data_IF_009044492770
#
_entry.id   IF_009044492770
#
_cell.length_a   1.000
_cell.length_b   1.000
_cell.length_c   1.000
_cell.angle_alpha   90.00
_cell.angle_beta   90.00
_cell.angle_gamma   90.00
#
_symmetry.space_group_name_H-M   'P 1'
#
loop_
_entity.id
_entity.type
_entity.pdbx_description
1 polymer ?
#
# COMPACT_ATOMS: atom_id res chain seq x y z
N UNK A 1 -32.36 18.60 -19.90
CA UNK A 1 -31.70 17.71 -18.08
C UNK A 1 -31.00 18.79 -18.06
N UNK A 2 -30.36 19.88 -18.18
CA UNK A 2 -29.75 21.64 -17.28
C UNK A 2 -30.89 22.19 -16.33
N UNK A 3 -32.40 21.72 -16.52
CA UNK A 3 -33.20 22.76 -15.60
C UNK A 3 -33.32 21.75 -14.34
N UNK A 4 -33.37 20.63 -14.59
CA UNK A 4 -33.71 19.63 -12.90
C UNK A 4 -32.33 19.27 -12.72
N UNK A 5 -31.18 19.54 -13.12
CA UNK A 5 -30.10 19.79 -12.45
C UNK A 5 -29.42 20.93 -11.71
N UNK A 6 -30.32 21.90 -12.04
CA UNK A 6 -29.96 23.45 -11.17
C UNK A 6 -29.69 22.97 -10.26
N UNK A 7 -28.77 23.55 -9.37
CA UNK A 7 -28.78 23.77 -7.63
C UNK A 7 -28.82 22.65 -7.07
N UNK A 8 -28.52 21.15 -8.06
CA UNK A 8 -28.16 20.02 -7.44
C UNK A 8 -26.93 20.03 -6.72
N UNK A 9 -26.74 19.48 -5.62
CA UNK A 9 -25.68 19.31 -4.72
C UNK A 9 -24.85 17.67 -5.21
N UNK A 10 -23.97 17.78 -6.16
CA UNK A 10 -23.56 16.81 -7.26
C UNK A 10 -22.74 15.33 -6.36
N UNK A 11 -22.16 16.05 -4.81
CA UNK A 11 -21.39 15.59 -3.99
C UNK A 11 -21.63 15.52 -2.74
N UNK A 12 -22.91 15.42 -1.79
CA UNK A 12 -22.87 15.91 -0.74
C UNK A 12 -22.19 15.38 0.88
N UNK A 13 -20.95 14.44 0.12
CA UNK A 13 -20.69 13.71 1.12
C UNK A 13 -18.86 14.31 1.10
N UNK A 14 -19.12 15.25 0.32
CA UNK A 14 -18.10 16.36 0.32
C UNK A 14 -17.99 17.33 1.47
N UNK A 15 -19.06 17.25 2.41
CA UNK A 15 -19.28 18.13 3.49
C UNK A 15 -20.37 17.36 4.22
N UNK A 16 -19.33 16.25 4.73
CA UNK A 16 -20.36 15.78 5.76
C UNK A 16 -20.85 16.08 7.00
N UNK A 17 -20.36 17.48 7.31
CA UNK A 17 -20.90 17.94 8.39
C UNK A 17 -21.92 18.36 8.36
N UNK A 18 -22.71 19.22 7.04
CA UNK A 18 -23.89 19.64 6.86
C UNK A 18 -24.87 18.18 6.71
N UNK A 19 -24.26 17.14 5.88
CA UNK A 19 -24.81 16.74 5.13
C UNK A 19 -25.66 15.00 6.28
N UNK A 20 -23.98 14.47 6.46
CA UNK A 20 -24.02 13.17 7.03
C UNK A 20 -24.14 13.06 8.70
N UNK A 21 -23.27 14.53 9.07
CA UNK A 21 -22.72 14.48 11.03
C UNK A 21 -24.18 13.84 11.48
N UNK A 22 -25.09 14.54 11.09
CA UNK A 22 -26.35 14.89 12.00
C UNK A 22 -26.91 12.85 12.49
N UNK A 23 -26.62 12.11 11.93
CA UNK A 23 -26.63 10.98 12.14
C UNK A 23 -25.41 9.96 12.35
N UNK A 24 -24.07 10.51 11.82
CA UNK A 24 -22.57 9.76 11.40
C UNK A 24 -21.97 10.75 12.11
N UNK A 25 -22.09 11.67 13.03
CA UNK A 25 -20.90 12.73 13.71
C UNK A 25 -20.05 12.14 14.19
N UNK A 26 -20.11 10.68 15.17
CA UNK A 26 -19.09 10.34 15.69
C UNK A 26 -17.91 9.40 14.74
N UNK A 27 -18.54 8.77 13.61
CA UNK A 27 -17.58 8.21 12.05
C UNK A 27 -17.03 9.07 11.58
N UNK A 28 -18.25 10.70 11.62
CA UNK A 28 -17.48 11.90 10.75
C UNK A 28 -16.38 12.05 11.27
N UNK A 29 -16.21 12.47 12.55
CA UNK A 29 -15.19 13.05 13.53
C UNK A 29 -14.06 12.39 13.49
N UNK A 30 -14.25 11.00 13.57
CA UNK A 30 -12.90 9.90 13.42
C UNK A 30 -12.15 9.93 11.74
N UNK A 31 -13.34 9.94 10.91
CA UNK A 31 -13.15 9.52 9.24
C UNK A 31 -12.03 11.11 8.76
N UNK A 32 -12.26 11.82 9.13
CA UNK A 32 -11.37 12.77 8.90
C UNK A 32 -9.78 12.65 9.38
N UNK A 33 -9.66 11.91 10.37
CA UNK A 33 -8.43 11.66 10.76
C UNK A 33 -7.90 10.28 10.18
N UNK A 34 -8.62 9.62 9.48
CA UNK A 34 -8.38 8.40 8.71
C UNK A 34 -7.47 8.65 7.23
N UNK A 35 -6.58 8.27 7.04
CA UNK A 35 -5.79 8.00 5.72
C UNK A 35 -6.04 8.28 5.01
N UNK A 36 -7.13 7.62 4.62
CA UNK A 36 -8.21 7.40 3.51
C UNK A 36 -8.08 8.83 3.58
N UNK A 37 -9.02 9.61 4.01
CA UNK A 37 -9.24 11.15 4.02
C UNK A 37 -8.27 12.08 4.21
N UNK A 38 -7.03 11.83 5.20
CA UNK A 38 -5.84 12.76 5.09
C UNK A 38 -5.30 13.05 4.09
N UNK A 39 -4.91 11.32 3.25
CA UNK A 39 -3.81 11.52 2.85
C UNK A 39 -2.32 11.59 3.16
N UNK A 40 -2.41 11.41 4.91
CA UNK A 40 -1.03 11.94 5.56
C UNK A 40 -0.05 11.42 4.82
N UNK A 41 -0.12 9.92 5.21
CA UNK A 41 1.09 9.04 5.08
C UNK A 41 1.83 9.22 3.49
N UNK A 42 1.52 9.97 2.45
CA UNK A 42 1.84 10.29 0.98
C UNK A 42 2.30 11.65 1.45
N UNK A 43 1.97 13.13 1.78
CA UNK A 43 2.77 13.64 2.50
C UNK A 43 4.22 13.96 3.58
N UNK A 44 3.60 12.66 4.05
CA UNK A 44 4.60 12.10 4.98
C UNK A 44 5.80 11.91 4.43
N UNK A 45 5.81 10.70 3.68
CA UNK A 45 6.61 9.87 2.72
C UNK A 45 7.25 11.15 1.56
N UNK A 46 6.65 12.37 1.44
CA UNK A 46 7.20 13.50 0.37
C UNK A 46 8.14 14.44 1.44
N UNK A 47 7.27 14.88 2.23
CA UNK A 47 8.18 15.59 3.16
C UNK A 47 9.17 14.82 4.06
N UNK A 48 9.65 13.33 4.17
CA UNK A 48 10.57 13.08 4.75
C UNK A 48 11.62 13.09 3.75
N UNK A 49 11.25 12.58 2.49
CA UNK A 49 12.28 12.86 1.27
C UNK A 49 13.31 14.36 0.87
N UNK A 50 11.92 15.12 1.13
CA UNK A 50 12.49 16.73 0.76
C UNK A 50 12.83 17.51 1.92
N UNK A 51 13.37 16.65 3.17
CA UNK A 51 13.83 16.99 4.34
C UNK A 51 13.38 18.15 4.98
N UNK A 52 11.86 18.39 4.68
CA UNK A 52 11.30 19.58 5.12
C UNK A 52 9.54 19.38 5.85
N UNK A 53 9.65 20.03 6.93
CA UNK A 53 8.34 19.83 8.02
C UNK A 53 7.09 19.93 7.36
N UNK A 54 7.17 20.44 6.10
CA UNK A 54 6.23 21.16 5.14
C UNK A 54 6.15 21.05 3.76
N UNK A 55 5.07 20.74 3.21
CA UNK A 55 5.52 20.52 1.69
C UNK A 55 6.09 22.34 1.28
N UNK A 56 6.61 22.30 0.32
CA UNK A 56 6.57 23.84 -0.53
C UNK A 56 5.04 23.66 -1.53
N UNK A 57 5.22 25.06 -1.92
CA UNK A 57 4.02 25.45 -2.69
C UNK A 57 4.01 24.73 -3.96
N UNK A 58 5.73 24.34 -5.11
CA UNK A 58 5.66 23.46 -6.14
C UNK A 58 4.86 21.91 -5.75
N UNK A 59 5.17 21.68 -4.72
CA UNK A 59 5.31 20.13 -4.40
C UNK A 59 3.42 20.01 -3.48
N UNK A 60 3.29 21.33 -3.05
CA UNK A 60 1.58 21.25 -2.75
C UNK A 60 0.84 21.29 -4.05
N UNK A 61 1.39 21.89 -4.83
CA UNK A 61 0.23 22.00 -6.43
C UNK A 61 0.70 20.57 -7.03
N UNK A 62 1.64 19.74 -6.56
CA UNK A 62 1.84 18.65 -7.36
C UNK A 62 0.74 17.65 -6.89
N UNK A 63 0.99 18.04 -5.37
CA UNK A 63 -0.19 16.61 -4.67
C UNK A 63 -1.38 16.73 -4.79
N UNK A 64 -2.05 18.63 -4.57
CA UNK A 64 -3.18 18.45 -5.15
C UNK A 64 -3.89 17.44 -6.97
N UNK A 65 -2.91 18.39 -8.09
CA UNK A 65 -3.11 17.70 -9.05
C UNK A 65 -2.66 16.74 -9.09
N UNK A 66 -2.43 15.33 -8.64
CA UNK A 66 -1.97 14.34 -8.98
C UNK A 66 -1.83 13.74 -7.61
N UNK A 67 -1.53 13.46 -6.88
CA UNK A 67 -1.87 12.20 -5.59
C UNK A 67 -3.29 12.24 -4.70
N UNK A 68 -3.92 13.71 -4.38
CA UNK A 68 -4.87 13.68 -4.07
C UNK A 68 -6.35 13.62 -5.19
N UNK A 69 -5.91 13.04 -6.12
CA UNK A 69 -6.99 12.35 -6.97
C UNK A 69 -7.33 10.77 -6.54
N UNK A 70 -6.76 10.80 -5.59
CA UNK A 70 -7.11 9.51 -4.60
C UNK A 70 -8.00 9.95 -2.99
N UNK A 71 -7.91 11.09 -3.39
CA UNK A 71 -8.86 11.50 -1.95
C UNK A 71 -10.32 10.76 -2.11
N UNK A 72 -11.14 10.33 -0.93
CA UNK A 72 -12.42 10.05 -1.04
C UNK A 72 -13.26 10.82 0.38
N UNK A 73 -14.23 10.43 -0.14
CA UNK A 73 -15.72 10.82 0.88
C UNK A 73 -16.27 9.59 1.11
N UNK A 74 -17.47 10.07 2.00
CA UNK A 74 -18.30 9.07 2.27
C UNK A 74 -19.23 8.32 1.29
N UNK A 75 -19.42 9.14 0.21
CA UNK A 75 -19.96 9.17 -0.77
C UNK A 75 -19.81 7.92 -2.21
N UNK A 76 -17.96 8.05 -2.02
CA UNK A 76 -17.39 7.50 -2.95
C UNK A 76 -17.16 6.04 -2.67
N UNK A 77 -16.97 5.66 -0.87
CA UNK A 77 -17.40 4.69 -0.82
C UNK A 77 -18.86 3.47 -0.54
N UNK A 78 -19.30 4.40 -0.49
CA UNK A 78 -20.95 4.26 0.17
C UNK A 78 -22.08 4.48 -1.20
N UNK A 79 -22.09 4.76 -1.89
CA UNK A 79 -22.97 5.92 -3.24
C UNK A 79 -22.38 5.36 -4.65
N UNK A 80 -21.17 6.22 -4.73
CA UNK A 80 -20.74 6.11 -6.38
C UNK A 80 -19.38 5.24 -6.30
N UNK A 81 -18.49 5.06 -7.59
CA UNK A 81 -17.24 4.92 -8.17
C UNK A 81 -16.38 5.89 -7.32
N UNK A 82 -15.23 6.02 -6.97
CA UNK A 82 -14.38 7.21 -6.64
C UNK A 82 -14.14 8.03 -8.55
N UNK A 83 -14.28 9.43 -7.87
CA UNK A 83 -13.80 10.53 -8.68
C UNK A 83 -12.52 9.97 -10.38
N UNK A 84 -11.55 9.23 -9.28
CA UNK A 84 -10.46 9.21 -10.14
C UNK A 84 -10.63 8.14 -11.40
N UNK A 85 -11.75 6.70 -11.08
CA UNK A 85 -12.19 6.16 -12.49
C UNK A 85 -13.56 7.20 -13.04
N UNK A 86 -13.85 7.76 -13.05
CA UNK A 86 -14.84 8.79 -13.74
C UNK A 86 -16.07 8.46 -12.61
N UNK A 87 -15.92 8.04 -11.66
CA UNK A 87 -17.29 8.13 -10.68
C UNK A 87 -18.49 6.72 -11.40
N UNK A 88 -19.75 7.37 -11.25
CA UNK A 88 -20.81 6.86 -11.37
C UNK A 88 -21.45 5.75 -10.24
N UNK A 89 -22.93 6.00 -10.11
CA UNK A 89 -23.41 5.03 -9.19
C UNK A 89 -22.97 3.72 -8.82
N UNK A 90 -23.18 3.17 -7.68
CA UNK A 90 -22.70 2.21 -7.76
C UNK A 90 -23.87 0.80 -7.53
N UNK A 91 -24.80 1.57 -7.53
CA UNK A 91 -26.57 0.94 -7.52
C UNK A 91 -27.85 2.03 -7.18
N UNK A 92 -27.30 3.05 -8.21
CA UNK A 92 -28.12 4.26 -8.46
C UNK A 92 -27.84 5.21 -6.66
N UNK A 93 -29.03 6.18 -6.50
CA UNK A 93 -28.89 6.67 -5.15
C UNK A 93 -29.08 6.11 -3.99
N UNK A 94 -28.50 4.83 -3.65
CA UNK A 94 -28.76 3.76 -2.71
C UNK A 94 -27.32 3.93 -2.47
N UNK A 95 -27.19 4.06 -0.60
CA UNK A 95 -26.49 3.86 0.04
C UNK A 95 -26.07 2.30 0.44
N UNK A 96 -24.87 2.15 0.04
CA UNK A 96 -24.16 0.97 0.26
C UNK A 96 -23.52 0.59 1.68
N UNK A 97 -24.25 -0.02 2.74
CA UNK A 97 -23.32 -0.12 4.28
C UNK A 97 -21.73 -1.07 3.98
N UNK A 98 -21.97 -1.44 3.06
CA UNK A 98 -20.13 -2.36 2.54
C UNK A 98 -20.38 -1.34 0.87
N UNK A 99 -18.67 -1.10 1.10
CA UNK A 99 -18.49 -1.00 -0.51
C UNK A 99 -17.97 -2.09 -1.05
N UNK A 100 -18.41 -1.60 -2.40
CA UNK A 100 -17.92 -2.75 -3.10
C UNK A 100 -16.38 -3.22 -3.85
N UNK A 101 -15.53 -4.42 -3.41
CA UNK A 101 -14.53 -4.27 -3.81
C UNK A 101 -14.20 -4.04 -5.03
N UNK A 102 -14.84 -3.99 -5.92
CA UNK A 102 -13.85 -3.92 -7.71
C UNK A 102 -14.54 -2.44 -7.89
N UNK A 103 -15.87 -2.06 -7.34
CA UNK A 103 -15.85 -0.84 -8.13
C UNK A 103 -15.71 0.83 -7.02
N UNK A 104 -14.79 0.17 -5.46
CA UNK A 104 -14.73 0.95 -4.55
C UNK A 104 -13.49 1.05 -4.48
N UNK A 105 -12.67 -0.26 -3.65
CA UNK A 105 -11.84 -0.54 -2.98
C UNK A 105 -10.42 -0.67 -4.24
N UNK A 106 -10.53 -1.48 -5.15
CA UNK A 106 -9.59 -1.78 -6.60
C UNK A 106 -9.78 -0.81 -7.59
N UNK A 107 -10.96 0.30 -7.66
CA UNK A 107 -11.14 1.42 -8.19
C UNK A 107 -9.73 2.29 -7.96
N UNK A 108 -9.09 2.53 -6.61
CA UNK A 108 -8.01 2.59 -6.43
C UNK A 108 -6.67 2.17 -5.82
N UNK A 109 -6.79 0.79 -5.51
CA UNK A 109 -5.81 -0.19 -4.95
C UNK A 109 -5.97 -1.42 -6.47
N UNK A 110 -6.36 -0.53 -7.72
CA UNK A 110 -6.48 -2.14 -8.80
C UNK A 110 -4.79 -2.79 -8.98
N UNK A 111 -4.08 -1.76 -9.58
CA UNK A 111 -3.23 -2.15 -10.12
C UNK A 111 -1.55 -2.67 -9.63
N UNK A 112 -1.71 -3.12 -8.05
CA UNK A 112 -0.99 -3.43 -6.98
C UNK A 112 -1.84 -4.51 -6.29
N UNK A 113 -2.59 -4.15 -5.46
CA UNK A 113 -3.55 -4.95 -4.57
C UNK A 113 -4.67 -5.96 -5.64
N UNK A 114 -5.53 -4.80 -6.51
CA UNK A 114 -6.34 -6.24 -6.88
C UNK A 114 -6.10 -6.82 -7.73
N UNK A 115 -5.40 -6.67 -8.55
CA UNK A 115 -4.51 -7.25 -9.53
C UNK A 115 -3.77 -8.82 -9.23
N UNK A 116 -2.97 -8.61 -7.70
CA UNK A 116 -2.39 -9.63 -6.66
C UNK A 116 -3.31 -10.47 -6.35
N UNK A 117 -4.46 -9.57 -5.78
CA UNK A 117 -5.62 -10.54 -4.65
C UNK A 117 -6.71 -11.28 -5.69
N UNK A 118 -6.53 -10.76 -7.22
CA UNK A 118 -7.38 -11.94 -7.65
C UNK A 118 -6.64 -12.80 -8.70
N UNK A 119 -5.54 -12.43 -9.06
CA UNK A 119 -4.60 -13.25 -9.13
C UNK A 119 -4.96 -12.93 -11.41
N UNK A 120 -4.86 -11.19 -11.15
CA UNK A 120 -4.70 -11.12 -12.90
C UNK A 120 -3.41 -11.06 -13.35
N UNK A 121 -2.42 -10.85 -12.45
CA UNK A 121 -0.80 -10.79 -13.22
C UNK A 121 -0.83 -12.22 -13.89
N UNK A 122 0.15 -12.30 -15.03
CA UNK A 122 0.68 -13.13 -15.84
C UNK A 122 1.51 -14.28 -14.67
N UNK A 123 1.22 -15.40 -14.83
CA UNK A 123 1.79 -16.19 -13.99
C UNK A 123 1.33 -16.75 -12.60
N UNK A 124 0.69 -16.09 -12.24
CA UNK A 124 0.26 -15.61 -10.47
C UNK A 124 -1.38 -16.21 -10.16
N UNK A 125 -1.21 -16.77 -9.38
CA UNK A 125 -2.71 -17.47 -9.18
C UNK A 125 -2.83 -16.82 -8.28
N UNK A 126 -4.36 -16.58 -8.32
CA UNK A 126 -5.57 -15.61 -6.96
C UNK A 126 -4.97 -15.93 -5.59
N UNK A 127 -5.45 -15.09 -4.58
CA UNK A 127 -5.02 -15.03 -2.95
C UNK A 127 -5.70 -16.52 -2.88
N UNK A 128 -6.09 -17.01 -1.88
CA UNK A 128 -6.43 -18.29 -1.15
C UNK A 128 -7.78 -17.63 -0.22
N UNK A 129 -7.58 -16.34 0.04
CA UNK A 129 -8.59 -15.88 0.82
C UNK A 129 -9.70 -15.25 -0.36
N UNK A 130 -9.31 -14.95 -1.04
CA UNK A 130 -10.03 -14.30 -2.42
C UNK A 130 -11.03 -15.50 -3.14
N UNK A 131 -10.15 -17.00 -3.51
CA UNK A 131 -10.84 -18.49 -4.16
C UNK A 131 -12.01 -18.78 -3.13
N UNK A 132 -11.73 -18.05 -1.66
CA UNK A 132 -12.99 -18.84 -0.41
C UNK A 132 -14.12 -17.60 -1.02
N UNK A 133 -13.97 -16.72 -1.14
CA UNK A 133 -14.99 -15.41 -1.60
C UNK A 133 -14.80 -14.55 -0.79
N UNK A 134 -13.83 -13.99 0.28
CA UNK A 134 -13.30 -13.23 0.65
C UNK A 134 -13.25 -11.61 -0.34
N UNK A 135 -13.81 -10.64 0.54
CA UNK A 135 -13.62 -9.74 -0.25
C UNK A 135 -13.14 -8.35 1.09
N UNK A 136 -12.18 -7.51 0.94
CA UNK A 136 -11.52 -6.48 1.45
C UNK A 136 -12.25 -6.37 3.30
N UNK A 137 -13.16 -6.00 2.90
CA UNK A 137 -14.06 -5.83 3.99
C UNK A 137 -13.93 -7.25 5.19
N UNK A 138 -13.64 -8.75 4.88
CA UNK A 138 -13.45 -9.61 5.52
C UNK A 138 -12.02 -9.66 6.29
N UNK A 139 -11.16 -8.86 6.14
CA UNK A 139 -10.25 -8.89 6.77
C UNK A 139 -9.93 -7.20 7.46
N UNK A 140 -10.03 -6.32 6.58
CA UNK A 140 -10.47 -4.70 7.22
C UNK A 140 -11.66 -4.33 7.85
N UNK A 141 -11.48 -4.07 8.97
CA UNK A 141 -12.39 -3.93 9.26
C UNK A 141 -13.08 -2.27 9.59
N UNK A 142 -14.29 -2.17 9.72
CA UNK A 142 -15.24 -1.08 9.55
C UNK A 142 -14.24 0.34 10.45
N UNK A 143 -13.65 -0.54 12.07
CA UNK A 143 -13.14 0.33 12.54
C UNK A 143 -11.63 0.80 11.75
N UNK A 144 -10.71 -0.14 11.51
CA UNK A 144 -9.39 0.30 11.11
C UNK A 144 -9.72 1.12 9.48
N UNK A 145 -10.67 1.26 8.84
CA UNK A 145 -10.94 1.66 7.11
C UNK A 145 -11.36 3.22 7.48
N UNK A 146 -11.81 3.59 8.89
CA UNK A 146 -12.76 4.66 9.46
C UNK A 146 -12.16 5.49 10.42
N UNK A 147 -10.92 4.86 10.53
CA UNK A 147 -9.89 5.56 12.19
C UNK A 147 -8.61 5.44 11.45
N UNK A 148 -7.64 6.73 12.50
CA UNK A 148 -6.43 6.47 12.15
C UNK A 148 -6.07 6.65 13.83
N UNK A 149 -4.50 6.19 14.31
CA UNK A 149 -3.96 6.61 15.80
C UNK A 149 -3.90 7.85 15.22
N UNK A 150 -3.49 8.59 16.62
CA UNK A 150 -2.98 9.82 16.91
C UNK A 150 -1.47 10.14 16.08
N UNK A 151 -1.13 10.84 15.12
CA UNK A 151 -0.63 11.00 14.43
C UNK A 151 0.50 9.74 13.73
N UNK A 152 -0.45 8.94 13.15
CA UNK A 152 0.01 8.38 12.33
C UNK A 152 0.11 8.56 10.97
N UNK A 153 1.67 8.06 10.38
CA UNK A 153 2.01 8.27 9.29
C UNK A 153 2.29 7.36 8.40
N UNK A 154 2.05 5.99 8.29
CA UNK A 154 1.40 5.16 7.63
C UNK A 154 0.36 4.13 7.77
N UNK A 155 0.48 3.49 7.00
CA UNK A 155 -1.27 2.21 7.27
C UNK A 155 -0.85 1.61 8.31
N UNK A 156 0.84 1.26 8.17
CA UNK A 156 1.19 0.26 9.35
C UNK A 156 1.36 0.69 11.20
N UNK A 157 0.98 1.99 11.02
CA UNK A 157 0.78 2.87 12.50
C UNK A 157 -0.52 2.21 13.24
N UNK A 158 -1.66 1.67 12.35
CA UNK A 158 -2.91 1.04 12.58
C UNK A 158 -2.79 -0.21 13.67
N UNK A 159 -3.39 0.06 14.71
CA UNK A 159 -3.52 -1.03 15.85
C UNK A 159 -4.54 -2.04 15.28
N UNK A 160 -5.11 -1.79 14.77
CA UNK A 160 -6.51 -2.64 14.21
C UNK A 160 -6.20 -2.83 12.73
N UNK A 161 -4.92 -2.97 12.27
CA UNK A 161 -4.78 -3.17 10.88
C UNK A 161 -4.88 -4.85 10.94
N UNK A 162 -5.51 -5.57 9.76
CA UNK A 162 -5.48 -6.98 9.65
C UNK A 162 -4.05 -7.77 10.32
N UNK A 163 -3.86 -8.32 10.99
CA UNK A 163 -2.37 -9.55 11.15
C UNK A 163 -3.41 -10.93 10.78
N UNK A 164 -2.52 -12.22 10.20
CA UNK A 164 -2.89 -13.33 9.93
C UNK A 164 -2.94 -14.28 10.94
N UNK A 165 -2.59 -13.73 12.64
CA UNK A 165 -2.79 -14.60 13.64
C UNK A 165 -4.16 -14.09 14.13
N UNK A 166 -5.45 -13.24 13.66
CA UNK A 166 -6.12 -13.04 14.04
C UNK A 166 -7.22 -14.45 13.51
N UNK A 167 -6.83 -14.72 12.78
CA UNK A 167 -7.36 -16.02 12.27
C UNK A 167 -6.99 -17.49 12.41
N UNK A 168 -5.53 -17.42 12.69
CA UNK A 168 -4.50 -18.50 12.19
C UNK A 168 -3.96 -18.63 13.50
N UNK A 169 -3.92 -19.92 14.31
CA UNK A 169 -3.20 -20.46 15.46
C UNK A 169 -2.34 -21.27 15.03
N UNK A 170 -0.91 -20.66 14.40
CA UNK A 170 0.06 -21.91 13.57
C UNK A 170 1.63 -21.88 14.25
N UNK A 171 1.95 -21.48 15.48
CA UNK A 171 3.10 -20.84 16.11
C UNK A 171 3.79 -22.41 15.91
N UNK A 172 2.83 -23.47 16.62
CA UNK A 172 3.88 -24.79 16.05
C UNK A 172 2.95 -25.99 15.25
N UNK A 173 2.21 -25.78 14.18
CA UNK A 173 1.36 -26.70 13.26
C UNK A 173 2.11 -27.60 12.59
N UNK A 174 3.98 -26.84 12.25
CA UNK A 174 4.87 -27.80 11.21
C UNK A 174 5.79 -27.02 12.00
N UNK A 175 7.59 -28.15 11.38
CA UNK A 175 8.16 -27.40 11.65
C UNK A 175 8.53 -26.00 11.13
N UNK A 176 8.53 -26.06 10.01
CA UNK A 176 8.78 -24.46 9.83
C UNK A 176 7.93 -23.43 10.57
N UNK A 177 6.82 -23.36 11.06
CA UNK A 177 6.82 -22.58 12.04
C UNK A 177 7.33 -22.25 13.19
N UNK A 178 7.89 -23.57 14.09
CA UNK A 178 8.36 -23.87 14.83
C UNK A 178 9.67 -23.34 14.99
N UNK A 179 10.26 -23.46 13.57
CA UNK A 179 11.85 -22.84 13.57
C UNK A 179 12.05 -21.49 13.27
N UNK A 180 10.59 -20.75 12.74
CA UNK A 180 10.78 -19.36 11.83
C UNK A 180 9.43 -18.55 12.62
N UNK A 181 8.61 -18.84 13.55
CA UNK A 181 7.71 -17.86 13.57
C UNK A 181 7.78 -16.80 13.73
N UNK A 182 8.33 -16.28 14.65
CA UNK A 182 8.75 -14.82 15.26
C UNK A 182 10.03 -14.21 14.88
N UNK A 183 10.91 -15.00 13.73
CA UNK A 183 11.67 -14.37 13.01
C UNK A 183 11.51 -13.81 11.75
N UNK A 184 10.56 -14.31 10.82
CA UNK A 184 10.04 -14.22 9.55
C UNK A 184 8.82 -13.77 9.83
N UNK A 185 7.97 -12.95 8.67
CA UNK A 185 6.47 -12.51 8.25
C UNK A 185 6.05 -13.66 7.60
N UNK A 186 4.63 -13.47 7.78
CA UNK A 186 3.97 -14.76 7.27
C UNK A 186 4.54 -14.70 5.92
N UNK A 187 4.13 -13.39 5.18
CA UNK A 187 4.45 -13.23 3.85
C UNK A 187 5.31 -13.84 3.10
N UNK A 188 6.84 -13.85 3.96
CA UNK A 188 8.20 -14.52 3.21
C UNK A 188 7.84 -15.69 2.78
N UNK A 189 7.05 -16.71 3.65
CA UNK A 189 6.86 -18.42 3.26
C UNK A 189 5.24 -18.32 2.16
N UNK A 190 4.33 -17.63 2.52
CA UNK A 190 3.31 -17.39 2.04
C UNK A 190 2.60 -16.62 1.11
N UNK A 191 3.83 -15.56 0.50
CA UNK A 191 3.29 -14.94 -0.62
C UNK A 191 4.26 -15.42 -1.96
N UNK A 192 3.48 -15.29 -3.61
CA UNK A 192 3.96 -15.45 -4.43
C UNK A 192 4.95 -14.15 -5.11
N UNK A 193 5.26 -14.36 -5.91
CA UNK A 193 5.85 -13.22 -6.76
C UNK A 193 4.42 -12.43 -7.06
N UNK A 194 5.10 -10.67 -6.83
CA UNK A 194 4.45 -9.62 -7.17
C UNK A 194 5.31 -8.49 -7.60
N UNK A 195 4.52 -7.42 -7.71
CA UNK A 195 4.64 -6.06 -8.81
C UNK A 195 5.46 -5.51 -8.11
N UNK A 196 6.60 -5.32 -8.66
CA UNK A 196 7.91 -4.29 -8.01
C UNK A 196 7.82 -3.67 -9.07
N UNK A 197 8.12 -2.03 -9.12
CA UNK A 197 7.51 -0.82 -9.89
C UNK A 197 9.07 -0.23 -9.55
N UNK A 198 10.10 1.01 -10.64
CA UNK A 198 11.01 1.48 -10.07
C UNK A 198 10.95 2.85 -10.38
N UNK A 199 11.20 3.08 -11.53
CA UNK A 199 11.12 4.54 -11.74
C UNK A 199 9.61 5.57 -12.11
N UNK A 200 9.05 6.22 -11.55
CA UNK A 200 7.85 7.34 -11.58
C UNK A 200 8.00 8.72 -11.74
N UNK A 201 7.84 9.37 -12.92
CA UNK A 201 8.06 10.83 -12.45
C UNK A 201 6.59 11.05 -12.89
N UNK A 202 6.60 12.38 -11.91
CA UNK A 202 5.05 13.15 -11.91
C UNK A 202 5.09 14.25 -12.58
N UNK A 203 4.62 14.17 -13.57
CA UNK A 203 4.86 15.51 -14.85
C UNK A 203 3.61 16.50 -14.85
N UNK A 204 3.63 17.46 -15.18
CA UNK A 204 2.65 18.26 -14.96
C UNK A 204 1.49 18.15 -16.75
N UNK A 205 1.98 17.33 -17.38
CA UNK A 205 0.78 16.85 -18.64
C UNK A 205 0.60 15.54 -18.14
N UNK A 206 1.90 14.63 -18.21
CA UNK A 206 2.01 13.26 -18.01
C UNK A 206 2.89 12.59 -17.10
N UNK A 207 1.92 11.83 -15.82
CA UNK A 207 2.84 11.17 -14.65
C UNK A 207 2.59 9.89 -15.39
N UNK A 208 3.76 9.09 -14.38
CA UNK A 208 3.65 7.90 -14.91
C UNK A 208 5.23 6.80 -15.02
N UNK A 209 5.16 5.75 -14.35
CA UNK A 209 6.13 4.91 -14.44
C UNK A 209 6.83 4.64 -16.11
N UNK A 210 8.40 5.54 -15.73
CA UNK A 210 8.99 5.48 -16.71
C UNK A 210 10.19 4.01 -17.02
N UNK A 211 9.91 3.43 -16.25
CA UNK A 211 10.37 1.49 -16.52
C UNK A 211 9.13 0.54 -16.24
N UNK A 212 9.25 -0.27 -16.71
CA UNK A 212 8.29 -0.96 -17.30
C UNK A 212 8.36 -1.68 -15.57
N UNK A 213 6.92 -1.77 -15.28
CA UNK A 213 7.18 -2.65 -13.97
C UNK A 213 6.74 -4.42 -14.10
N UNK A 214 7.80 -5.15 -13.21
CA UNK A 214 7.84 -6.47 -13.11
C UNK A 214 8.00 -7.79 -11.95
N UNK A 215 7.58 -8.55 -12.37
CA UNK A 215 6.86 -9.95 -10.84
C UNK A 215 8.27 -9.45 -10.16
N UNK A 216 8.50 -9.75 -9.46
CA UNK A 216 9.73 -10.29 -8.28
C UNK A 216 9.47 -10.50 -7.25
N UNK A 217 10.57 -11.24 -6.25
CA UNK A 217 10.21 -11.76 -5.10
C UNK A 217 11.53 -11.31 -4.01
N UNK A 218 11.27 -10.41 -3.34
CA UNK A 218 12.71 -10.16 -2.15
C UNK A 218 12.19 -10.29 -1.10
N UNK A 219 12.89 -10.92 -0.07
CA UNK A 219 13.18 -10.96 1.37
C UNK A 219 14.67 -9.87 1.75
N UNK A 220 13.93 -9.01 2.57
CA UNK A 220 14.94 -8.43 3.28
C UNK A 220 14.91 -8.22 4.81
N UNK A 221 15.63 -7.48 5.64
CA UNK A 221 15.59 -6.97 6.86
C UNK A 221 14.76 -5.88 7.09
N UNK A 222 13.92 -6.18 8.11
CA UNK A 222 12.93 -5.35 8.49
C UNK A 222 12.84 -4.03 8.80
N UNK A 223 12.60 -2.82 8.21
CA UNK A 223 12.97 -1.21 8.22
C UNK A 223 12.29 -0.99 9.57
N UNK A 224 10.60 -1.59 9.52
CA UNK A 224 9.84 -1.17 10.71
C UNK A 224 9.90 -2.00 11.87
N UNK A 225 10.74 -2.65 11.96
CA UNK A 225 10.57 -3.77 13.46
C UNK A 225 10.18 -3.00 14.72
N UNK A 226 9.33 -3.36 15.24
CA UNK A 226 8.46 -2.98 16.10
C UNK A 226 8.27 -4.21 17.15
N UNK A 227 7.19 -4.21 18.31
CA UNK A 227 6.75 -5.10 19.31
C UNK A 227 5.32 -6.05 18.52
N UNK A 228 4.87 -5.55 18.15
CA UNK A 228 4.09 -5.31 16.55
C UNK A 228 4.37 -6.14 15.45
N UNK A 229 5.72 -5.97 15.01
CA UNK A 229 6.34 -6.25 14.10
C UNK A 229 7.64 -6.87 14.26
N UNK A 230 7.94 -8.05 14.65
CA UNK A 230 8.93 -8.43 15.67
C UNK A 230 9.84 -8.93 14.66
N UNK A 231 9.68 -9.70 14.02
CA UNK A 231 10.12 -10.29 12.76
C UNK A 231 11.97 -9.46 12.17
N UNK A 232 12.82 -10.19 11.87
CA UNK A 232 13.99 -9.85 11.59
C UNK A 232 13.97 -9.68 9.92
N UNK A 233 12.87 -10.56 9.50
CA UNK A 233 12.84 -10.77 7.78
C UNK A 233 11.71 -10.30 7.19
N UNK A 234 11.67 -9.39 6.61
CA UNK A 234 10.35 -9.40 5.97
C UNK A 234 10.40 -9.35 3.85
N UNK A 235 8.99 -9.39 3.31
CA UNK A 235 9.23 -8.92 2.08
C UNK A 235 8.99 -7.66 2.20
N UNK A 236 10.01 -7.41 0.64
CA UNK A 236 10.07 -5.76 0.61
C UNK A 236 9.64 -5.73 -0.94
N UNK A 237 9.17 -4.41 -1.25
CA UNK A 237 8.98 -4.19 -2.47
C UNK A 237 9.59 -3.34 -3.07
N UNK A 238 9.98 -2.63 -4.11
CA UNK A 238 10.08 -1.78 -4.74
C UNK A 238 9.28 -0.97 -5.57
N UNK A 239 9.33 0.67 -4.81
CA UNK A 239 8.34 1.71 -5.18
C UNK A 239 8.88 2.29 -6.23
N UNK A 240 7.90 3.53 -7.08
CA UNK A 240 8.54 3.31 -7.89
C UNK A 240 8.48 5.43 -7.79
N UNK A 241 10.09 5.55 -7.26
CA UNK A 241 10.59 6.55 -7.12
C UNK A 241 11.75 6.78 -7.65
N UNK A 242 12.07 8.60 -8.06
CA UNK A 242 13.14 8.27 -8.86
C UNK A 242 14.14 9.91 -8.07
N UNK A 243 15.37 10.20 -7.59
CA UNK A 243 15.74 11.53 -7.56
C UNK A 243 15.46 12.68 -8.32
N UNK A 244 14.61 12.69 -9.20
CA UNK A 244 14.11 13.53 -10.23
C UNK A 244 12.98 13.57 -10.42
N UNK A 245 11.85 12.98 -9.70
CA UNK A 245 10.55 12.25 -9.61
C UNK A 245 9.67 13.82 -9.74
N UNK A 246 10.20 14.49 -9.10
CA UNK A 246 9.17 16.07 -9.32
C UNK A 246 10.07 17.33 -9.45
N UNK A 247 10.78 17.05 -10.53
CA UNK A 247 11.46 18.29 -10.85
C UNK A 247 10.66 19.24 -11.94
N UNK A 248 9.62 18.78 -12.54
CA UNK A 248 8.99 19.38 -13.30
C UNK A 248 8.08 20.22 -12.71
N UNK A 249 8.13 19.91 -10.98
CA UNK A 249 7.15 20.96 -10.24
C UNK A 249 7.84 22.06 -9.81
N UNK A 250 9.25 21.54 -9.17
CA UNK A 250 10.52 21.97 -8.18
C UNK A 250 11.52 20.68 -8.17
N UNK A 251 12.62 21.80 -8.64
CA UNK A 251 13.95 20.81 -9.42
C UNK A 251 14.34 20.52 -8.01
N UNK A 252 15.23 19.64 -7.80
CA UNK A 252 15.63 18.75 -7.24
C UNK A 252 14.95 18.78 -5.85
N UNK A 253 13.77 18.80 -5.30
CA UNK A 253 12.75 18.82 -4.53
C UNK A 253 13.45 17.73 -3.63
N UNK A 254 13.40 16.49 -3.95
CA UNK A 254 14.23 14.78 -2.98
C UNK A 254 15.19 15.24 -2.66
N UNK A 255 16.00 16.62 -1.78
CA UNK A 255 17.25 16.43 -1.23
C UNK A 255 17.46 15.38 -0.32
N UNK A 256 16.37 14.93 0.37
CA UNK A 256 16.74 13.91 1.18
C UNK A 256 16.49 12.52 0.57
N UNK A 257 16.82 12.64 -0.67
CA UNK A 257 15.97 10.85 -1.15
C UNK A 257 16.32 9.66 -0.23
N UNK A 258 17.46 9.64 0.29
CA UNK A 258 18.33 8.01 1.03
C UNK A 258 17.52 8.16 2.58
N UNK A 259 16.49 8.83 3.00
CA UNK A 259 16.10 9.09 4.24
C UNK A 259 14.86 7.69 4.36
N UNK A 260 14.46 7.49 3.22
CA UNK A 260 13.41 6.09 3.40
C UNK A 260 13.97 5.20 2.20
N UNK A 261 13.95 3.99 2.47
CA UNK A 261 14.22 2.90 1.23
C UNK A 261 13.57 2.81 0.15
N UNK A 262 14.20 2.39 -0.80
CA UNK A 262 12.90 2.40 -2.07
C UNK A 262 12.53 0.77 -2.42
N UNK A 263 13.15 -0.09 -1.68
CA UNK A 263 12.86 -1.52 -1.37
C UNK A 263 12.01 -1.50 0.24
N UNK A 264 10.76 -1.28 0.62
CA UNK A 264 9.89 -1.16 1.50
C UNK A 264 9.34 -2.19 2.31
N UNK A 265 8.59 -2.37 3.42
CA UNK A 265 8.20 -2.90 3.81
C UNK A 265 6.58 -3.33 3.19
N UNK A 266 6.60 -4.61 2.77
CA UNK A 266 5.35 -4.81 1.85
C UNK A 266 4.55 -6.00 2.54
N UNK A 267 3.05 -5.82 2.89
CA UNK A 267 2.17 -7.00 2.52
C UNK A 267 1.73 -7.46 1.23
N UNK A 268 2.39 -8.45 0.48
CA UNK A 268 1.49 -8.64 -0.68
C UNK A 268 0.12 -9.28 -0.89
N UNK A 269 -0.56 -9.29 -1.62
CA UNK A 269 -2.02 -9.70 -1.10
C UNK A 269 -2.50 -10.72 -2.55
N UNK A 270 -1.57 -11.60 -2.27
CA UNK A 270 -1.28 -12.89 -2.74
C UNK A 270 -0.70 -14.60 -2.42
N UNK A 271 -1.80 -14.57 -1.29
CA UNK A 271 -1.36 -15.54 -0.30
C UNK A 271 -1.42 -16.95 -0.46
N UNK A 272 -0.11 -17.63 -0.59
CA UNK A 272 -0.64 -18.99 -1.22
C UNK A 272 -0.47 -20.33 0.27
N UNK A 273 -0.97 -21.22 0.41
CA UNK A 273 -0.61 -22.23 1.22
C UNK A 273 0.49 -22.63 1.08
N UNK A 274 0.68 -23.13 -0.68
CA UNK A 274 2.01 -23.21 -1.09
C UNK A 274 2.61 -22.46 -1.77
N UNK A 275 3.87 -22.17 -1.88
CA UNK A 275 4.63 -21.47 -2.44
C UNK A 275 6.40 -21.97 -2.93
N UNK A 276 7.00 -21.46 -3.76
CA UNK A 276 8.61 -22.07 -3.95
C UNK A 276 9.13 -22.07 -2.94
N UNK A 277 8.67 -20.99 -1.66
CA UNK A 277 9.53 -20.93 -0.42
C UNK A 277 9.07 -22.35 1.20
N UNK A 278 7.50 -22.41 0.28
CA UNK A 278 7.37 -23.93 1.47
C UNK A 278 7.75 -25.10 1.09
N UNK A 279 8.43 -25.53 -0.51
CA UNK A 279 9.04 -26.63 -1.04
C UNK A 279 9.87 -27.34 -0.12
N UNK A 280 10.79 -26.83 0.53
CA UNK A 280 12.30 -27.05 1.07
C UNK A 280 12.59 -26.10 2.35
N UNK A 281 13.26 -26.66 2.56
CA UNK A 281 14.58 -25.53 3.66
C UNK A 281 15.62 -25.16 2.65
N UNK A 282 16.47 -26.03 1.99
CA UNK A 282 17.65 -25.43 1.22
C UNK A 282 17.50 -24.80 0.09
N UNK A 283 17.13 -25.44 -0.75
CA UNK A 283 17.04 -24.62 -2.75
C UNK A 283 15.66 -23.76 -2.75
N UNK A 284 14.85 -23.74 -1.78
CA UNK A 284 13.61 -22.95 -1.48
C UNK A 284 14.24 -21.11 -0.61
N UNK A 285 14.94 -21.15 -0.05
CA UNK A 285 15.07 -20.54 1.30
C UNK A 285 16.90 -20.48 1.57
N UNK A 286 17.51 -21.63 2.30
CA UNK A 286 18.68 -21.56 2.72
C UNK A 286 19.68 -21.67 2.02
N UNK A 287 21.13 -20.65 2.12
CA UNK A 287 21.74 -20.74 0.88
C UNK A 287 21.12 -20.65 -0.65
N UNK A 288 19.92 -19.96 -0.58
CA UNK A 288 19.28 -19.31 -1.96
C UNK A 288 19.02 -17.89 -1.67
N UNK A 289 20.50 -16.83 -2.32
CA UNK A 289 20.85 -15.75 -2.43
C UNK A 289 19.49 -15.03 -3.15
N UNK A 290 19.37 -15.59 -4.23
CA UNK A 290 18.16 -14.99 -5.44
C UNK A 290 17.17 -14.17 -4.68
N UNK A 291 16.53 -15.04 -3.60
CA UNK A 291 15.11 -14.55 -3.25
C UNK A 291 15.67 -13.16 -1.92
N UNK A 292 16.73 -13.39 -1.90
CA UNK A 292 17.01 -12.14 -0.90
C UNK A 292 17.45 -10.76 -1.86
N UNK A 293 17.49 -9.71 -1.41
CA UNK A 293 17.57 -8.44 -1.39
C UNK A 293 19.35 -8.47 -0.78
N UNK A 294 20.14 -8.45 -1.85
CA UNK A 294 21.55 -8.56 -1.01
C UNK A 294 22.55 -7.19 -1.82
N UNK A 295 23.29 -6.89 -1.31
CA UNK A 295 24.43 -6.18 -1.68
C UNK A 295 24.60 -6.07 -3.30
N UNK A 296 25.06 -7.12 -4.07
CA UNK A 296 24.40 -7.78 -5.32
C UNK A 296 23.59 -6.96 -6.20
N UNK A 297 22.10 -7.33 -5.57
CA UNK A 297 21.30 -6.60 -6.59
C UNK A 297 20.89 -4.66 -6.48
N UNK A 298 22.17 -4.29 -5.49
CA UNK A 298 21.97 -2.76 -5.56
C UNK A 298 23.07 -2.08 -6.22
N UNK A 299 23.99 -3.20 -6.68
CA UNK A 299 24.82 -2.15 -7.77
C UNK A 299 24.53 -1.45 -8.95
N UNK A 300 23.14 -1.94 -9.72
CA UNK A 300 22.72 -1.49 -10.48
C UNK A 300 21.92 -0.34 -10.73
N UNK A 301 22.14 0.09 -9.09
CA UNK A 301 21.21 1.21 -8.85
C UNK A 301 21.76 2.20 -8.83
N UNK A 302 21.25 3.90 -8.81
CA UNK A 302 22.44 5.37 -8.33
C UNK A 302 22.98 4.90 -7.26
N UNK A 303 23.70 6.13 -6.89
CA UNK A 303 24.31 6.02 -5.59
C UNK A 303 23.34 6.39 -4.53
N UNK A 304 22.48 7.57 -4.37
CA UNK A 304 21.57 7.63 -3.60
C UNK A 304 20.39 6.96 -3.38
N UNK A 305 20.08 5.52 -4.22
CA UNK A 305 19.17 4.51 -3.96
C UNK A 305 20.51 3.30 -3.55
N UNK A 306 21.30 3.03 -3.73
CA UNK A 306 22.26 2.46 -2.99
C UNK A 306 22.24 2.53 -1.55
N UNK A 307 22.34 4.02 -1.45
CA UNK A 307 22.72 4.54 0.28
C UNK A 307 20.98 4.77 0.40
N UNK A 308 20.11 5.03 0.14
CA UNK A 308 18.59 4.39 0.61
C UNK A 308 18.23 3.16 0.82
N UNK A 309 18.47 1.51 0.33
CA UNK A 309 18.18 0.59 0.65
C UNK A 309 19.74 -0.01 1.88
N UNK A 310 20.65 0.49 2.23
CA UNK A 310 21.60 0.06 2.55
C UNK A 310 21.17 -1.07 4.51
N UNK A 311 20.50 -0.33 4.63
CA UNK A 311 19.64 -0.99 6.21
C UNK A 311 18.94 -2.45 5.47
N UNK A 312 18.45 -2.08 4.55
CA UNK A 312 17.02 -3.39 4.15
C UNK A 312 17.80 -4.25 3.39
N UNK A 313 18.90 -4.74 3.22
CA UNK A 313 19.62 -5.43 2.73
C UNK A 313 20.31 -6.67 3.54
N UNK A 314 20.14 -7.92 2.99
CA UNK A 314 20.73 -9.17 3.95
C UNK A 314 22.10 -9.15 3.42
N UNK A 315 22.88 -9.46 4.71
CA UNK A 315 24.44 -9.36 4.42
C UNK A 315 25.07 -11.16 4.26
N UNK A 316 24.15 -11.84 4.88
CA UNK A 316 24.46 -13.02 5.24
C UNK A 316 23.47 -13.91 4.66
N UNK A 317 23.54 -14.65 4.08
CA UNK A 317 22.52 -15.60 3.34
C UNK A 317 22.24 -16.79 4.79
N UNK A 318 20.72 -17.13 4.99
CA UNK A 318 20.75 -18.52 6.06
C UNK A 318 21.54 -19.22 5.57
N UNK A 319 22.38 -20.09 6.36
CA UNK A 319 22.72 -21.93 6.36
C UNK A 319 21.45 -23.00 6.07
#
# INVERSE_FOLDING_TARGET
>A
MEKAHADMVVAPSADPERYCDTCHGTLGAEHVESLHASLGGYKETIRTRTGQSVLSAGLEQMFDARCAKCHTTCGQCHVSRPVSVKGGFNAGHNFLKRPNMTLNCTACHGSRVGDEFRGLNAGITADVHYNKGFQCVACHSTEELHTAEPGATSRYDNSLAPACEDCHNVATSNQYHSAHGNKLSCQVCHSQEYKNCWNCHVGKEVSGITQPSELGFKIGRNPLKSAERPWNYVTLRHIPISPDSYDEWEANALVNYSALPTWKFATPHNIKKNTPQTADCTSSCHNNPAIFLTQEDLQGMSAAEQAANKNVVVTTIPD
#
